data_IF_845673320969
#
_entry.id   IF_845673320969
#
_cell.length_a   1.000
_cell.length_b   1.000
_cell.length_c   1.000
_cell.angle_alpha   90.00
_cell.angle_beta   90.00
_cell.angle_gamma   90.00
#
_symmetry.space_group_name_H-M   'P 1'
#
loop_
_entity.id
_entity.type
_entity.pdbx_description
1 polymer ?
#
# COMPACT_ATOMS: atom_id res chain seq x y z
N UNK A 1 2.84 14.43 -9.71
CA UNK A 1 1.44 14.30 -10.32
C UNK A 1 1.36 13.48 -11.19
N UNK A 2 0.80 12.36 -11.83
CA UNK A 2 0.30 11.82 -12.63
C UNK A 2 0.07 12.95 -13.54
N UNK A 3 0.38 12.42 -15.00
CA UNK A 3 -0.13 13.41 -15.96
C UNK A 3 -1.73 13.63 -16.54
N UNK A 4 -2.04 14.64 -16.57
CA UNK A 4 -3.79 14.62 -16.82
C UNK A 4 -4.62 14.09 -17.66
N UNK A 5 -3.40 13.59 -19.22
CA UNK A 5 -3.52 12.84 -20.28
C UNK A 5 -3.49 11.35 -19.78
N UNK A 6 -2.60 10.55 -19.10
CA UNK A 6 -2.90 9.35 -18.28
C UNK A 6 -3.35 9.45 -17.32
N UNK A 7 -4.33 9.93 -16.34
CA UNK A 7 -5.41 9.83 -15.82
C UNK A 7 -6.31 9.89 -16.48
N UNK A 8 -7.07 10.71 -17.42
CA UNK A 8 -7.65 10.64 -18.51
C UNK A 8 -7.81 8.98 -18.93
N UNK A 9 -6.76 8.75 -19.63
CA UNK A 9 -6.80 7.37 -20.80
C UNK A 9 -7.04 6.32 -19.60
N UNK A 10 -6.67 6.24 -18.82
CA UNK A 10 -7.01 5.21 -17.38
C UNK A 10 -8.20 5.31 -17.14
N UNK A 11 -8.60 5.83 -16.73
CA UNK A 11 -10.29 6.60 -16.48
C UNK A 11 -10.96 5.74 -17.36
N UNK A 12 -10.82 6.17 -18.71
CA UNK A 12 -11.40 5.63 -19.46
C UNK A 12 -11.61 4.15 -19.94
N UNK A 13 -9.63 3.75 -19.84
CA UNK A 13 -10.00 2.09 -19.51
C UNK A 13 -10.42 1.39 -18.68
N UNK A 14 -10.65 2.17 -17.68
CA UNK A 14 -11.48 1.57 -16.39
C UNK A 14 -13.26 1.49 -16.67
N UNK A 15 -13.37 2.90 -17.29
CA UNK A 15 -15.07 2.68 -17.45
C UNK A 15 -15.16 1.50 -18.73
N UNK A 16 -14.58 1.38 -19.75
CA UNK A 16 -15.21 0.54 -20.59
C UNK A 16 -14.78 -0.91 -20.09
N UNK A 17 -13.87 -1.66 -19.18
CA UNK A 17 -13.49 -2.38 -18.50
C UNK A 17 -14.54 -2.76 -17.56
N UNK A 18 -15.42 -1.62 -16.81
CA UNK A 18 -16.49 -1.84 -16.11
C UNK A 18 -17.57 -2.31 -16.84
N UNK A 19 -17.69 -1.99 -17.99
CA UNK A 19 -18.97 -2.03 -18.85
C UNK A 19 -18.93 -3.55 -19.35
N UNK A 20 -17.10 -3.99 -19.55
CA UNK A 20 -17.02 -4.86 -20.10
C UNK A 20 -17.71 -6.29 -19.26
N UNK A 21 -17.59 -5.59 -17.78
CA UNK A 21 -17.92 -6.43 -16.72
C UNK A 21 -19.29 -6.71 -16.38
N UNK A 22 -20.13 -5.66 -17.82
CA UNK A 22 -21.22 -5.67 -17.01
C UNK A 22 -21.50 -4.76 -15.88
N UNK A 23 -20.71 -3.76 -15.22
CA UNK A 23 -20.71 -3.40 -14.31
C UNK A 23 -21.32 -1.71 -14.40
N UNK A 24 -21.54 -1.25 -16.04
CA UNK A 24 -21.84 0.08 -16.53
C UNK A 24 -22.69 1.03 -15.82
N UNK A 25 -24.07 0.43 -15.15
CA UNK A 25 -24.55 1.18 -14.17
C UNK A 25 -24.03 1.66 -12.74
N UNK A 26 -22.98 1.02 -12.41
CA UNK A 26 -22.12 1.13 -11.23
C UNK A 26 -21.06 1.60 -11.45
N UNK A 27 -20.22 2.27 -13.13
CA UNK A 27 -19.39 2.82 -13.30
C UNK A 27 -19.14 4.25 -12.48
N UNK A 28 -19.71 5.00 -12.76
CA UNK A 28 -19.80 6.34 -11.54
C UNK A 28 -19.51 6.40 -10.02
N UNK A 29 -20.32 5.16 -9.68
CA UNK A 29 -20.01 4.94 -8.12
C UNK A 29 -18.64 4.80 -8.07
N UNK A 30 -18.49 3.79 -8.69
CA UNK A 30 -16.66 2.68 -8.76
C UNK A 30 -15.61 3.50 -8.24
N UNK A 31 -15.68 4.53 -9.28
CA UNK A 31 -14.57 5.06 -10.03
C UNK A 31 -14.63 6.46 -9.38
N UNK A 32 -15.72 6.91 -8.29
CA UNK A 32 -15.65 8.14 -7.21
C UNK A 32 -15.06 7.43 -6.07
N UNK A 33 -14.99 6.01 -5.98
CA UNK A 33 -14.26 5.28 -4.71
C UNK A 33 -13.06 5.13 -4.79
N UNK A 34 -12.34 5.30 -6.27
CA UNK A 34 -11.46 4.76 -6.62
C UNK A 34 -10.29 5.81 -6.29
N UNK A 35 -8.90 5.11 -5.70
CA UNK A 35 -7.99 6.12 -5.35
C UNK A 35 -6.49 6.24 -6.27
N UNK A 36 -6.21 7.24 -6.63
CA UNK A 36 -4.56 7.39 -7.41
C UNK A 36 -3.30 7.05 -6.18
N UNK A 37 -3.14 5.92 -7.42
CA UNK A 37 -1.34 5.30 -6.56
C UNK A 37 -0.12 5.24 -7.23
N UNK A 38 0.03 4.49 -7.08
CA UNK A 38 1.58 4.39 -7.79
C UNK A 38 1.58 2.52 -7.80
N UNK A 39 2.03 2.16 -8.64
CA UNK A 39 2.27 0.83 -9.27
C UNK A 39 3.85 0.08 -9.03
N UNK A 40 4.03 -0.40 -8.54
CA UNK A 40 5.65 -1.05 -8.36
C UNK A 40 6.21 -2.25 -9.18
N UNK A 41 6.16 -2.56 -10.20
CA UNK A 41 6.40 -3.48 -10.83
C UNK A 41 8.19 -4.19 -10.90
N UNK A 42 8.69 -5.23 -11.07
CA UNK A 42 9.95 -5.30 -11.10
C UNK A 42 10.19 -5.27 -12.86
N UNK A 43 11.32 -5.16 -13.03
CA UNK A 43 12.06 -5.17 -14.47
C UNK A 43 12.88 -6.21 -14.40
N UNK A 44 14.02 -5.75 -14.79
CA UNK A 44 15.47 -6.49 -15.05
C UNK A 44 16.20 -6.64 -13.65
N UNK A 45 16.73 -8.23 -13.12
CA UNK A 45 17.36 -8.01 -12.26
C UNK A 45 18.59 -6.67 -12.07
N UNK A 46 18.70 -6.75 -11.00
CA UNK A 46 19.57 -5.56 -10.32
C UNK A 46 21.00 -5.86 -10.36
N UNK A 47 21.95 -6.04 -11.31
CA UNK A 47 23.50 -6.41 -11.34
C UNK A 47 24.06 -4.93 -10.18
N UNK A 48 23.91 -4.14 -9.99
CA UNK A 48 24.34 -2.89 -8.70
C UNK A 48 25.08 -2.20 -9.16
N UNK A 49 25.09 -1.88 -11.09
CA UNK A 49 25.67 -1.28 -11.74
C UNK A 49 25.76 0.58 -11.28
N UNK A 50 25.14 0.79 -10.64
CA UNK A 50 24.79 1.77 -9.74
C UNK A 50 24.12 2.30 -8.67
N UNK A 51 24.51 3.37 -7.98
CA UNK A 51 23.62 3.32 -6.65
C UNK A 51 22.85 4.17 -6.74
N UNK A 52 21.71 4.15 -6.21
CA UNK A 52 20.84 5.20 -5.87
C UNK A 52 19.57 4.86 -6.87
N UNK A 53 19.33 3.88 -7.65
CA UNK A 53 17.93 3.54 -8.27
C UNK A 53 17.35 3.64 -7.63
N UNK A 54 15.92 3.55 -7.25
CA UNK A 54 14.78 2.16 -7.29
C UNK A 54 15.01 0.90 -7.18
N UNK A 55 15.36 0.14 -6.57
CA UNK A 55 15.47 -1.87 -5.81
C UNK A 55 14.43 -2.31 -4.92
N UNK A 56 14.41 -3.37 -5.62
CA UNK A 56 13.45 -4.28 -4.90
C UNK A 56 13.93 -5.55 -4.06
N UNK A 57 14.19 -6.08 -2.91
CA UNK A 57 15.10 -7.22 -2.47
C UNK A 57 16.79 -6.47 -2.53
N UNK A 58 17.57 -7.41 -2.13
CA UNK A 58 19.15 -7.62 -2.30
C UNK A 58 19.38 -6.42 -1.19
N UNK A 59 20.05 -5.76 -1.89
CA UNK A 59 21.05 -4.91 -0.80
C UNK A 59 21.14 -3.48 -0.98
N UNK A 60 20.51 -2.39 0.14
CA UNK A 60 20.39 -1.20 -0.07
C UNK A 60 22.00 -0.49 -0.39
N UNK A 61 21.62 0.90 -1.04
CA UNK A 61 22.75 1.56 -1.36
C UNK A 61 22.57 2.62 -0.28
N UNK A 62 23.50 3.10 1.20
CA UNK A 62 23.37 3.53 2.17
C UNK A 62 24.00 4.51 2.15
N UNK A 63 23.84 6.32 2.61
CA UNK A 63 24.92 7.00 3.26
C UNK A 63 26.08 6.26 3.84
N UNK A 64 27.35 6.30 3.58
CA UNK A 64 28.67 5.78 4.54
C UNK A 64 28.66 6.02 5.90
N UNK A 65 27.72 6.65 6.94
CA UNK A 65 28.14 6.71 7.98
C UNK A 65 26.63 6.47 8.48
N UNK A 66 25.99 5.59 7.70
CA UNK A 66 24.49 5.21 8.43
C UNK A 66 24.40 3.55 8.72
N UNK A 67 24.11 3.69 9.85
CA UNK A 67 23.95 2.38 10.86
C UNK A 67 22.56 1.44 10.23
N UNK A 68 22.75 0.21 9.93
CA UNK A 68 22.32 -0.61 10.08
C UNK A 68 20.96 -0.74 10.99
N UNK A 69 19.86 -0.64 10.06
CA UNK A 69 18.43 -0.34 11.35
C UNK A 69 18.75 -2.18 11.99
N UNK A 70 18.33 -2.28 13.07
CA UNK A 70 18.59 -3.06 14.33
C UNK A 70 16.93 -3.51 14.91
N UNK A 71 16.27 -4.18 15.29
CA UNK A 71 15.26 -4.48 16.51
C UNK A 71 15.68 -4.35 17.61
N UNK A 72 14.46 -4.13 18.78
CA UNK A 72 14.92 -3.65 20.43
C UNK A 72 15.50 -5.19 20.54
N UNK A 73 15.69 -5.82 19.78
CA UNK A 73 16.49 -7.09 20.18
C UNK A 73 17.95 -7.24 20.11
N UNK A 74 18.17 -6.39 18.87
CA UNK A 74 19.54 -5.70 18.64
C UNK A 74 19.37 -6.53 16.84
N UNK A 75 18.50 -7.50 16.41
CA UNK A 75 18.86 -8.09 15.37
C UNK A 75 19.05 -7.25 13.74
N UNK A 76 19.85 -7.57 13.34
CA UNK A 76 19.83 -7.06 11.87
C UNK A 76 18.35 -6.88 11.38
N UNK A 77 17.89 -5.74 10.85
CA UNK A 77 16.35 -5.53 10.14
C UNK A 77 16.80 -6.43 9.00
N UNK A 78 15.77 -6.70 7.87
CA UNK A 78 15.43 -7.08 6.79
C UNK A 78 14.90 -6.32 6.14
N UNK A 79 15.94 -5.98 4.91
CA UNK A 79 15.97 -4.55 3.58
C UNK A 79 15.21 -5.75 2.68
N UNK A 80 13.82 -4.78 2.62
CA UNK A 80 12.61 -4.97 1.38
C UNK A 80 13.12 -4.12 0.09
N UNK A 81 13.23 -2.73 0.45
CA UNK A 81 13.05 -2.07 -1.04
C UNK A 81 13.58 -0.62 -0.56
N UNK A 82 14.59 0.07 -1.93
CA UNK A 82 14.68 1.26 -1.64
C UNK A 82 13.95 2.11 -3.08
N UNK A 83 13.44 3.05 -2.90
CA UNK A 83 12.57 4.18 -3.64
C UNK A 83 13.22 5.37 -3.87
N UNK A 84 13.49 5.38 -5.02
CA UNK A 84 14.28 6.87 -5.69
C UNK A 84 13.14 7.83 -5.52
N UNK A 85 12.77 9.26 -4.99
CA UNK A 85 11.90 9.27 -5.33
C UNK A 85 11.74 10.43 -6.33
N UNK A 86 13.01 10.81 -7.20
CA UNK A 86 12.71 11.07 -8.28
C UNK A 86 11.83 10.35 -9.87
N UNK A 87 11.73 8.96 -9.44
CA UNK A 87 11.42 8.02 -9.77
C UNK A 87 9.84 8.00 -9.62
N UNK A 88 9.24 8.68 -8.56
CA UNK A 88 7.98 8.09 -7.63
C UNK A 88 6.84 9.28 -8.18
N UNK A 89 7.84 10.64 -8.00
CA UNK A 89 7.39 11.81 -8.34
C UNK A 89 6.42 12.33 -9.42
N UNK A 90 6.50 11.72 -10.58
CA UNK A 90 5.74 12.12 -11.41
C UNK A 90 4.67 11.02 -11.64
N UNK A 91 4.24 9.97 -10.50
CA UNK A 91 3.34 9.32 -10.83
C UNK A 91 2.59 9.39 -8.96
N UNK A 92 2.70 10.55 -8.00
CA UNK A 92 1.90 10.80 -7.15
C UNK A 92 0.91 11.51 -7.58
N UNK A 93 -0.03 10.64 -6.32
CA UNK A 93 -1.63 10.65 -6.64
C UNK A 93 -2.49 12.25 -6.97
N UNK A 94 -3.18 12.10 -7.60
CA UNK A 94 -3.91 13.54 -7.98
C UNK A 94 -4.76 14.24 -7.62
N UNK A 95 -5.29 13.17 -6.44
CA UNK A 95 -6.37 13.63 -5.33
C UNK A 95 -6.46 14.28 -4.10
N UNK A 96 -4.85 15.00 -4.57
CA UNK A 96 -4.35 15.49 -3.03
C UNK A 96 -4.17 14.25 -1.50
N UNK A 97 -4.59 13.55 -1.87
CA UNK A 97 -4.31 12.50 -0.45
C UNK A 97 -3.05 12.23 0.04
N UNK A 98 -2.00 12.41 -0.70
CA UNK A 98 -0.53 12.16 -0.32
C UNK A 98 0.52 12.73 -1.24
N UNK A 99 1.62 13.86 -0.80
CA UNK A 99 2.34 14.51 -1.60
C UNK A 99 3.51 13.75 -1.22
N UNK A 100 4.32 13.02 -2.08
CA UNK A 100 5.99 12.74 -1.93
C UNK A 100 6.93 13.99 -2.14
N UNK A 101 8.24 13.48 -1.05
CA UNK A 101 9.15 14.78 -1.59
C UNK A 101 9.64 14.16 -2.91
N UNK A 102 9.85 15.70 -3.97
CA UNK A 102 9.97 15.64 -4.74
C UNK A 102 11.64 14.91 -5.57
N UNK A 103 12.57 14.67 -4.14
CA UNK A 103 13.52 14.05 -4.31
C UNK A 103 14.30 13.50 -2.98
N UNK A 104 15.16 12.48 -3.22
CA UNK A 104 15.71 11.55 -2.00
C UNK A 104 15.33 9.97 -1.89
N UNK A 105 15.87 9.45 -1.21
CA UNK A 105 15.60 8.29 -1.12
C UNK A 105 14.84 7.24 -0.15
N UNK A 106 13.72 6.75 -0.41
CA UNK A 106 13.11 5.94 1.19
C UNK A 106 13.70 4.55 1.17
N UNK A 107 13.96 3.90 1.96
CA UNK A 107 14.27 2.52 2.39
C UNK A 107 13.58 1.97 3.56
N UNK A 108 13.17 0.74 3.14
CA UNK A 108 12.57 0.02 4.07
C UNK A 108 12.47 -1.49 4.49
N UNK A 109 13.27 -1.06 6.04
CA UNK A 109 13.63 -2.51 6.50
C UNK A 109 12.36 -2.93 7.65
N UNK A 110 12.15 -4.40 7.94
CA UNK A 110 11.22 -5.23 8.65
C UNK A 110 12.05 -6.12 9.50
N UNK A 111 11.55 -5.54 10.35
CA UNK A 111 12.03 -7.11 12.02
C UNK A 111 11.34 -8.51 11.57
N UNK A 112 11.01 -9.00 12.63
CA UNK A 112 10.60 -10.55 12.72
C UNK A 112 8.66 -10.22 12.29
N UNK A 113 8.47 -11.22 11.34
CA UNK A 113 6.72 -11.50 10.98
C UNK A 113 6.09 -12.60 11.76
N UNK A 114 6.55 -12.92 13.03
CA UNK A 114 5.86 -14.07 13.79
C UNK A 114 4.46 -13.46 14.36
N UNK A 115 4.52 -12.37 14.57
CA UNK A 115 3.03 -11.55 14.67
C UNK A 115 2.83 -10.61 13.12
N UNK A 116 1.50 -10.81 13.37
CA UNK A 116 0.69 -9.98 11.87
C UNK A 116 1.11 -8.46 12.10
N UNK A 117 0.75 -8.17 13.47
CA UNK A 117 0.74 -6.61 14.06
C UNK A 117 0.50 -6.26 15.44
N UNK A 118 1.12 -5.16 15.51
CA UNK A 118 2.41 -4.13 14.83
C UNK A 118 3.67 -5.00 14.65
N UNK A 119 4.62 -5.22 13.37
CA UNK A 119 5.38 -5.57 12.76
C UNK A 119 6.52 -4.34 13.33
N UNK A 120 7.78 -4.34 13.98
CA UNK A 120 8.35 -4.05 14.09
C UNK A 120 9.32 -3.24 12.94
N UNK A 121 9.48 -2.32 12.49
CA UNK A 121 9.79 -1.68 11.22
C UNK A 121 10.53 -0.50 10.75
N UNK A 122 11.42 -0.38 10.11
CA UNK A 122 12.06 1.14 9.61
C UNK A 122 12.02 1.77 8.50
N UNK A 123 11.03 3.08 8.46
CA UNK A 123 11.21 3.61 6.83
C UNK A 123 12.05 4.65 7.09
N UNK A 124 13.27 5.06 6.11
CA UNK A 124 14.58 5.65 6.51
C UNK A 124 13.88 6.55 5.11
N UNK A 125 13.90 8.41 5.13
CA UNK A 125 14.09 9.03 4.52
C UNK A 125 15.22 9.23 4.05
N UNK A 126 16.16 9.70 3.49
CA UNK A 126 17.44 10.26 3.18
C UNK A 126 17.15 11.54 1.81
N UNK A 127 17.05 12.68 2.26
CA UNK A 127 16.85 13.73 1.34
C UNK A 127 18.24 13.30 0.47
N UNK A 128 19.56 13.28 0.86
CA UNK A 128 20.39 13.22 -0.18
C UNK A 128 21.13 12.24 -0.60
N UNK A 129 20.93 11.75 -2.00
CA UNK A 129 21.25 10.26 -3.07
C UNK A 129 22.80 10.95 -3.44
N UNK A 130 23.49 11.67 -2.61
CA UNK A 130 25.16 11.45 -2.74
C UNK A 130 25.42 10.64 -1.72
N UNK A 131 26.95 10.03 -2.27
CA UNK A 131 28.15 9.27 -1.70
C UNK A 131 27.05 8.28 -1.01
N UNK A 132 26.49 7.45 -1.88
CA UNK A 132 25.47 6.29 -0.89
C UNK A 132 26.27 5.05 -1.81
N UNK A 133 26.64 3.98 -0.86
CA UNK A 133 27.46 3.06 -1.35
C UNK A 133 26.36 1.81 -1.05
N UNK A 134 27.03 0.59 -1.43
CA UNK A 134 25.98 -0.81 -1.36
C UNK A 134 26.26 -0.96 -0.01
N UNK A 135 25.51 -1.68 0.91
CA UNK A 135 25.82 -1.90 2.52
C UNK A 135 25.10 -3.33 2.31
N UNK A 136 25.71 -4.32 3.27
CA UNK A 136 25.48 -5.44 3.66
C UNK A 136 24.94 -5.35 4.89
N UNK A 137 24.05 -5.99 5.81
CA UNK A 137 23.87 -7.02 6.89
C UNK A 137 25.40 -7.32 7.47
N UNK A 138 25.75 -7.24 8.66
CA UNK A 138 26.89 -8.30 9.27
C UNK A 138 26.11 -9.65 9.98
N UNK A 139 25.88 -10.77 8.86
CA UNK A 139 25.21 -11.96 9.40
C UNK A 139 23.51 -11.74 8.63
N UNK A 140 23.10 -12.98 9.45
CA UNK A 140 21.57 -13.18 9.35
C UNK A 140 21.02 -11.74 9.25
N UNK A 141 19.23 -11.49 9.14
CA UNK A 141 18.62 -10.54 9.03
C UNK A 141 17.35 -11.10 9.67
N UNK A 142 16.50 -9.79 10.22
CA UNK A 142 15.22 -10.61 11.28
C UNK A 142 14.36 -11.81 10.49
N UNK A 143 14.32 -12.06 9.16
CA UNK A 143 13.37 -12.67 8.28
C UNK A 143 13.96 -13.77 8.13
N UNK A 144 14.14 -14.97 8.61
CA UNK A 144 14.70 -16.18 8.00
C UNK A 144 14.64 -16.72 6.57
N UNK A 145 15.62 -16.86 6.00
CA UNK A 145 15.52 -17.33 4.81
C UNK A 145 16.88 -16.75 3.40
N UNK A 146 16.44 -17.54 2.44
CA UNK A 146 17.34 -17.21 1.87
C UNK A 146 17.12 -15.58 0.94
N UNK A 147 18.49 -14.84 1.08
CA UNK A 147 18.19 -13.51 0.97
C UNK A 147 17.63 -13.12 -0.95
N UNK A 148 16.58 -12.37 -0.52
CA UNK A 148 15.91 -11.91 -1.62
C UNK A 148 16.38 -11.26 -2.99
N UNK A 149 16.42 -11.73 -4.14
CA UNK A 149 16.16 -11.48 -5.36
C UNK A 149 16.58 -10.36 -5.82
N UNK A 150 17.71 -9.07 -6.04
CA UNK A 150 17.59 -7.35 -6.45
C UNK A 150 17.06 -7.36 -8.00
N UNK A 151 15.95 -6.65 -8.08
CA UNK A 151 15.24 -6.24 -9.09
C UNK A 151 15.35 -4.84 -9.14
N UNK A 152 15.21 -4.24 -10.36
CA UNK A 152 15.68 -2.99 -11.15
C UNK A 152 13.33 -2.79 -10.49
N UNK A 153 13.35 -1.70 -9.94
CA UNK A 153 11.86 -1.14 -10.70
C UNK A 153 11.30 -0.54 -11.42
N UNK A 154 10.16 -0.59 -12.07
CA UNK A 154 9.63 0.00 -12.82
C UNK A 154 8.52 0.90 -12.23
N UNK A 155 8.20 2.01 -12.42
CA UNK A 155 7.12 2.91 -11.46
C UNK A 155 5.90 3.51 -12.36
N UNK A 156 4.37 2.90 -12.11
CA UNK A 156 3.57 3.28 -13.22
C UNK A 156 2.48 3.99 -12.24
N UNK A 157 1.93 5.15 -13.12
CA UNK A 157 0.41 5.56 -12.40
C UNK A 157 -0.50 4.14 -12.26
N UNK A 158 -0.99 3.90 -10.88
CA UNK A 158 -2.17 2.94 -10.52
C UNK A 158 -3.79 4.26 -10.33
N UNK A 159 -4.57 3.24 -10.76
CA UNK A 159 -6.21 3.92 -10.78
C UNK A 159 -6.20 2.65 -9.83
N UNK A 160 -6.81 1.94 -8.67
CA UNK A 160 -7.33 1.31 -8.06
C UNK A 160 -8.49 1.13 -7.22
N UNK A 161 -9.25 0.02 -7.44
CA UNK A 161 -10.63 -0.07 -7.02
C UNK A 161 -10.37 -0.31 -5.41
N UNK A 162 -11.83 -0.37 -4.52
CA UNK A 162 -11.74 -0.43 -3.79
C UNK A 162 -11.69 -2.26 -3.29
N UNK A 163 -10.63 -2.96 -2.28
CA UNK A 163 -10.42 -4.17 -2.23
C UNK A 163 -11.97 -4.72 -1.65
N UNK A 164 -11.99 -5.93 -1.64
CA UNK A 164 -13.09 -6.98 -0.62
C UNK A 164 -13.85 -6.19 0.86
N UNK A 165 -12.59 -5.32 1.53
CA UNK A 165 -12.87 -4.89 2.33
C UNK A 165 -13.86 -3.29 2.42
N UNK A 166 -13.42 -3.00 1.36
CA UNK A 166 -14.02 -1.24 1.25
C UNK A 166 -14.37 -1.14 0.31
N UNK A 167 -15.47 -2.17 -0.64
CA UNK A 167 -16.14 -1.86 -1.41
C UNK A 167 -17.80 -1.74 -0.70
N UNK A 168 -18.08 -0.38 -1.29
CA UNK A 168 -19.83 -0.05 -0.50
C UNK A 168 -20.66 -1.57 -1.03
N UNK A 169 -20.85 -2.88 -0.19
CA UNK A 169 -21.53 -3.51 -0.90
C UNK A 169 -23.15 -3.00 -1.38
N UNK A 170 -23.77 -2.30 -0.07
CA UNK A 170 -25.13 -1.80 0.07
C UNK A 170 -25.42 -0.97 -0.96
N UNK A 171 -24.60 0.20 -1.48
CA UNK A 171 -24.93 1.04 -2.47
C UNK A 171 -25.18 0.36 -3.82
N UNK A 172 -23.83 -0.49 -3.58
CA UNK A 172 -23.51 -1.57 -5.39
C UNK A 172 -25.10 -2.64 -5.74
N UNK A 173 -25.31 -3.25 -4.34
CA UNK A 173 -26.71 -3.68 -4.66
C UNK A 173 -27.88 -2.97 -4.34
N UNK A 174 -28.06 -1.78 -4.39
CA UNK A 174 -29.06 -0.69 -4.28
C UNK A 174 -29.28 -0.44 -6.09
N UNK A 175 -28.14 -0.42 -6.67
CA UNK A 175 -27.95 -0.43 -8.31
C UNK A 175 -27.97 -1.32 -9.26
N UNK A 176 -28.31 -3.00 -8.53
CA UNK A 176 -28.52 -4.40 -8.78
C UNK A 176 -29.97 -4.32 -9.66
N UNK A 177 -30.31 -4.69 -10.90
CA UNK A 177 -31.56 -4.99 -11.11
C UNK A 177 -32.55 -5.52 -10.29
N UNK A 178 -33.51 -4.85 -9.84
CA UNK A 178 -34.73 -5.67 -8.86
C UNK A 178 -35.28 -6.51 -9.70
N UNK A 179 -35.61 -8.12 -8.92
CA UNK A 179 -35.82 -8.91 -9.47
C UNK A 179 -37.74 -8.82 -9.71
N UNK A 180 -37.85 -8.87 -10.71
CA UNK A 180 -39.44 -9.47 -10.64
C UNK A 180 -39.68 -11.08 -10.32
N UNK A 181 -40.42 -11.09 -9.05
CA UNK A 181 -40.82 -12.47 -8.63
C UNK A 181 -40.72 -13.78 -9.25
N UNK A 182 -40.77 -13.86 -10.39
CA UNK A 182 -41.25 -15.02 -11.61
C UNK A 182 -40.67 -15.24 -12.69
N UNK A 183 -39.14 -15.13 -12.58
CA UNK A 183 -38.14 -15.41 -13.57
C UNK A 183 -37.48 -16.80 -12.89
N UNK A 184 -37.87 -17.94 -13.12
CA UNK A 184 -36.72 -19.27 -12.64
C UNK A 184 -35.46 -19.09 -13.64
N UNK A 185 -35.17 -18.26 -14.07
CA UNK A 185 -34.12 -18.44 -14.90
C UNK A 185 -32.85 -17.98 -14.16
N UNK A 186 -31.46 -18.99 -14.93
CA UNK A 186 -30.37 -18.86 -13.99
C UNK A 186 -29.87 -17.65 -13.19
N UNK A 187 -29.80 -17.93 -11.77
CA UNK A 187 -29.42 -16.50 -10.96
C UNK A 187 -28.29 -15.75 -11.69
N UNK A 188 -28.89 -14.46 -12.06
CA UNK A 188 -28.26 -13.58 -12.23
C UNK A 188 -27.41 -13.08 -11.19
N UNK A 189 -25.89 -13.01 -12.11
CA UNK A 189 -24.58 -13.08 -11.13
C UNK A 189 -24.83 -11.27 -10.35
N UNK A 190 -25.06 -11.47 -9.13
CA UNK A 190 -25.29 -9.96 -8.36
C UNK A 190 -23.86 -8.79 -9.09
N UNK A 191 -24.73 -7.56 -9.48
CA UNK A 191 -23.32 -6.54 -9.28
C UNK A 191 -21.83 -6.76 -8.51
N UNK A 192 -22.49 -7.29 -7.09
CA UNK A 192 -21.02 -7.59 -6.76
C UNK A 192 -20.53 -8.61 -6.50
N UNK A 193 -20.85 -9.69 -6.92
CA UNK A 193 -20.02 -10.65 -7.60
C UNK A 193 -19.08 -10.50 -8.97
N UNK A 194 -20.03 -9.65 -9.91
CA UNK A 194 -19.09 -9.00 -11.11
C UNK A 194 -18.09 -8.21 -10.82
N UNK A 195 -18.08 -7.43 -9.54
CA UNK A 195 -17.27 -6.19 -9.03
C UNK A 195 -16.06 -7.21 -8.14
N UNK A 196 -16.15 -8.50 -7.95
CA UNK A 196 -15.24 -9.25 -7.35
C UNK A 196 -14.27 -9.80 -8.19
N UNK A 197 -14.80 -10.13 -9.45
CA UNK A 197 -13.99 -10.44 -10.63
C UNK A 197 -13.48 -9.64 -11.46
N UNK A 198 -14.22 -8.14 -11.47
CA UNK A 198 -13.39 -7.00 -12.13
C UNK A 198 -12.01 -6.76 -11.05
N UNK A 199 -12.51 -6.51 -9.24
CA UNK A 199 -11.57 -5.90 -8.83
C UNK A 199 -9.69 -7.24 -8.63
N UNK A 200 -10.40 -8.68 -8.72
CA UNK A 200 -9.16 -8.81 -8.92
C UNK A 200 -8.64 -9.16 -10.01
N UNK A 201 -8.82 -8.96 -10.89
CA UNK A 201 -8.43 -8.79 -12.43
C UNK A 201 -8.00 -7.60 -12.30
N UNK A 202 -8.30 -6.18 -12.21
CA UNK A 202 -8.06 -4.88 -12.41
C UNK A 202 -6.84 -4.32 -11.35
N UNK A 203 -6.88 -4.90 -10.04
CA UNK A 203 -6.01 -4.42 -9.21
C UNK A 203 -4.96 -4.86 -9.28
N UNK A 204 -4.74 -6.48 -9.94
CA UNK A 204 -3.49 -7.24 -10.19
C UNK A 204 -3.16 -7.59 -11.28
N UNK A 205 -2.79 -5.64 -12.08
CA UNK A 205 -3.06 -6.17 -13.67
C UNK A 205 -1.38 -6.50 -14.20
N UNK A 206 -0.63 -7.25 -13.41
CA UNK A 206 0.44 -7.95 -14.04
C UNK A 206 1.06 -9.05 -12.67
N UNK A 207 1.71 -10.50 -13.24
CA UNK A 207 2.76 -11.10 -12.57
C UNK A 207 4.02 -9.98 -12.21
N UNK A 208 4.10 -8.75 -12.85
CA UNK A 208 5.32 -8.04 -12.37
C UNK A 208 5.19 -7.33 -11.43
N UNK A 209 4.18 -7.06 -10.63
CA UNK A 209 3.73 -6.14 -9.89
C UNK A 209 4.08 -6.86 -8.50
N UNK A 210 4.53 -5.85 -7.76
CA UNK A 210 5.29 -6.32 -6.55
C UNK A 210 4.50 -6.00 -5.38
N UNK A 211 4.01 -4.46 -5.67
CA UNK A 211 3.70 -3.34 -4.39
C UNK A 211 2.77 -2.18 -5.16
N UNK A 212 2.16 -1.59 -4.30
CA UNK A 212 1.91 -0.42 -4.59
C UNK A 212 2.00 0.37 -3.73
N UNK A 213 1.46 1.77 -3.92
CA UNK A 213 1.49 2.93 -2.69
C UNK A 213 0.14 3.71 -3.18
N UNK A 214 -0.38 4.45 -1.88
CA UNK A 214 -1.49 5.13 -1.57
C UNK A 214 -3.01 4.83 -2.24
N UNK A 215 -2.82 3.56 -2.57
CA UNK A 215 -4.43 2.48 -3.34
C UNK A 215 -4.88 2.32 -1.76
N UNK A 216 -5.59 0.58 -2.03
CA UNK A 216 -6.11 0.17 -1.13
C UNK A 216 -5.38 -0.87 -0.21
N UNK A 217 -5.41 -1.24 0.78
CA UNK A 217 -4.81 -1.77 1.89
C UNK A 217 -5.75 -3.86 1.46
N UNK A 218 -5.22 -4.75 1.07
CA UNK A 218 -5.85 -6.34 1.41
C UNK A 218 -6.54 -6.08 2.84
N UNK A 219 -7.55 -6.63 2.83
CA UNK A 219 -8.64 -6.97 4.26
C UNK A 219 -9.44 -7.28 4.07
N UNK A 220 -10.16 -8.19 5.42
CA UNK A 220 -11.56 -8.70 5.52
C UNK A 220 -12.44 -7.44 6.05
N UNK A 221 -11.90 -6.34 6.91
CA UNK A 221 -12.91 -5.59 7.18
C UNK A 221 -11.64 -3.71 6.84
N UNK A 222 -12.79 -2.94 7.19
CA UNK A 222 -12.02 -1.74 6.35
C UNK A 222 -11.16 -0.90 7.68
N UNK A 223 -10.47 -1.57 8.15
CA UNK A 223 -10.34 -1.12 9.64
C UNK A 223 -8.55 -0.83 9.84
N UNK A 224 -8.13 -0.80 8.59
CA UNK A 224 -6.70 -0.91 8.37
C UNK A 224 -6.01 0.71 8.88
N UNK A 225 -7.00 1.42 8.18
CA UNK A 225 -6.50 2.93 8.56
C UNK A 225 -6.60 3.42 10.34
N UNK A 226 -7.83 2.38 10.82
CA UNK A 226 -8.19 2.56 12.27
C UNK A 226 -6.65 2.03 13.36
N UNK A 227 -6.27 0.81 12.92
CA UNK A 227 -4.95 0.29 13.36
C UNK A 227 -3.76 0.80 13.78
N UNK A 228 -3.85 1.47 11.90
CA UNK A 228 -2.82 2.64 11.81
C UNK A 228 -2.39 3.56 12.54
N UNK A 229 -3.65 4.30 12.75
CA UNK A 229 -3.78 5.60 13.14
C UNK A 229 -3.84 5.40 15.12
N UNK A 230 -4.35 4.64 15.38
CA UNK A 230 -4.58 4.68 16.83
C UNK A 230 -2.99 3.82 17.53
N UNK A 231 -2.14 3.01 16.64
CA UNK A 231 -0.86 2.78 16.81
C UNK A 231 0.38 4.03 16.71
N UNK A 232 -0.23 4.72 15.49
CA UNK A 232 0.97 5.81 15.47
C UNK A 232 0.23 7.13 16.28
N UNK A 233 -0.73 7.11 17.01
CA UNK A 233 -1.19 8.51 18.11
C UNK A 233 -1.45 8.40 19.02
N UNK A 234 -1.77 7.06 19.43
CA UNK A 234 -1.92 6.54 21.03
C UNK A 234 -0.92 5.44 21.40
N UNK A 235 -0.11 4.83 20.84
CA UNK A 235 1.04 3.49 20.82
C UNK A 235 -0.06 2.02 21.40
N UNK A 236 -1.04 2.38 21.08
CA UNK A 236 -2.20 0.85 21.76
C UNK A 236 -2.33 0.41 20.46
N UNK A 237 -2.50 -0.72 20.59
CA UNK A 237 -3.17 -2.30 19.84
C UNK A 237 -4.87 -2.19 19.59
N UNK A 238 -5.13 -2.44 18.42
CA UNK A 238 -6.39 -2.37 18.16
C UNK A 238 -7.20 -3.91 18.64
N UNK A 239 -8.31 -3.39 18.88
CA UNK A 239 -9.13 -4.21 19.77
C UNK A 239 -10.21 -4.81 19.01
N UNK A 240 -10.20 -4.86 17.49
CA UNK A 240 -10.93 -5.46 17.12
C UNK A 240 -12.76 -4.63 17.10
N UNK A 241 -12.69 -3.00 17.14
CA UNK A 241 -13.61 -2.32 17.49
C UNK A 241 -13.58 -1.04 17.02
N UNK A 242 -14.70 -0.98 15.96
CA UNK A 242 -14.21 0.76 15.11
C UNK A 242 -14.51 1.62 16.05
N UNK A 243 -15.67 1.34 16.59
CA UNK A 243 -16.72 2.59 17.46
C UNK A 243 -15.70 3.00 19.01
N UNK A 244 -14.83 1.99 19.36
CA UNK A 244 -14.46 2.15 20.89
C UNK A 244 -13.00 2.95 20.42
N UNK A 245 -12.20 2.20 19.10
CA UNK A 245 -10.47 2.98 18.36
C UNK A 245 -11.51 4.45 18.38
N UNK A 246 -12.39 4.42 17.17
CA UNK A 246 -12.88 6.25 17.58
C UNK A 246 -13.23 6.73 18.22
N UNK A 247 -13.93 6.40 19.25
CA UNK A 247 -13.96 7.67 20.65
C UNK A 247 -12.44 7.63 21.39
N UNK A 248 -11.79 6.41 21.37
CA UNK A 248 -10.21 6.94 21.61
C UNK A 248 -9.81 7.81 21.23
N UNK A 249 -9.72 7.74 19.70
CA UNK A 249 -9.10 8.93 19.11
C UNK A 249 -9.57 10.28 18.84
N UNK A 250 -10.78 10.37 19.34
CA UNK A 250 -11.93 11.25 19.09
C UNK A 250 -11.30 12.53 20.56
N UNK A 251 -11.26 11.52 21.63
CA UNK A 251 -10.65 11.69 23.05
C UNK A 251 -9.17 12.44 23.24
N UNK A 252 -8.39 11.56 22.45
CA UNK A 252 -6.67 11.78 21.90
C UNK A 252 -6.93 13.97 21.15
N UNK A 253 -8.04 13.62 20.54
CA UNK A 253 -7.66 15.00 18.97
C UNK A 253 -9.23 16.16 20.63
N UNK A 254 -8.86 15.97 21.67
CA UNK A 254 -9.63 17.16 22.10
C UNK A 254 -11.32 17.13 22.19
N UNK A 255 -12.07 15.50 22.05
CA UNK A 255 -13.29 15.52 21.81
C UNK A 255 -13.60 15.96 20.34
N UNK A 256 -13.17 16.46 19.35
CA UNK A 256 -13.27 17.13 18.00
C UNK A 256 -13.60 15.26 16.99
N UNK A 257 -14.67 15.43 16.81
CA UNK A 257 -15.63 13.86 16.09
C UNK A 257 -15.05 13.87 14.36
N UNK A 258 -14.95 15.46 13.87
CA UNK A 258 -14.37 15.95 12.62
C UNK A 258 -13.66 15.39 12.04
N UNK A 259 -11.86 16.36 13.51
CA UNK A 259 -11.17 15.86 13.15
C UNK A 259 -10.56 14.38 13.17
N UNK A 260 -11.11 13.40 13.96
CA UNK A 260 -10.67 12.35 14.30
C UNK A 260 -11.07 11.52 12.61
N UNK A 261 -12.12 11.85 12.07
CA UNK A 261 -12.47 11.48 10.67
C UNK A 261 -11.65 11.84 9.86
N UNK A 262 -11.36 13.22 10.03
CA UNK A 262 -10.05 13.71 9.17
C UNK A 262 -8.51 13.33 9.01
N UNK A 263 -8.56 12.51 10.24
CA UNK A 263 -6.94 12.01 10.61
C UNK A 263 -6.99 10.63 10.17
N UNK A 264 -8.13 9.83 10.22
CA UNK A 264 -8.30 8.97 9.48
C UNK A 264 -8.50 8.65 8.34
N UNK A 265 -9.11 9.32 7.52
CA UNK A 265 -8.83 9.71 5.90
C UNK A 265 -7.30 10.27 5.63
N UNK A 266 -6.79 10.88 6.35
CA UNK A 266 -5.28 11.42 6.03
C UNK A 266 -4.68 10.42 6.35
N UNK A 267 -5.12 9.38 6.62
CA UNK A 267 -4.14 8.16 7.15
C UNK A 267 -3.96 7.14 6.18
N UNK A 268 -2.70 6.69 5.23
CA UNK A 268 -2.51 6.27 4.33
C UNK A 268 -1.41 5.40 3.79
N UNK A 269 -1.79 4.41 2.97
CA UNK A 269 -1.32 3.42 3.00
C UNK A 269 0.11 3.69 2.01
N UNK A 270 1.04 3.78 2.82
CA UNK A 270 2.40 4.43 2.11
C UNK A 270 3.51 3.32 1.31
N UNK A 271 3.14 1.96 1.45
CA UNK A 271 3.54 1.10 0.54
C UNK A 271 3.05 -0.26 1.12
N UNK A 272 2.34 -1.10 0.02
CA UNK A 272 2.15 -2.53 0.44
C UNK A 272 2.97 -3.44 -0.55
N UNK A 273 3.58 -4.37 -0.09
CA UNK A 273 4.57 -5.58 -0.59
C UNK A 273 3.90 -6.57 -0.66
N UNK A 274 3.48 -7.05 -1.69
CA UNK A 274 3.02 -8.41 -2.42
C UNK A 274 4.16 -9.61 -1.77
N UNK A 275 3.46 -10.86 -1.91
CA UNK A 275 3.77 -12.08 -2.17
C UNK A 275 4.61 -12.20 -3.50
N UNK A 276 6.33 -12.10 -3.66
CA UNK A 276 6.19 -12.63 -5.09
C UNK A 276 7.85 -13.38 -5.41
N UNK A 277 7.40 -14.58 -6.28
CA UNK A 277 8.26 -15.17 -6.27
C UNK A 277 9.53 -14.66 -6.92
N UNK A 278 9.93 -13.92 -7.79
CA UNK A 278 11.47 -14.01 -8.44
C UNK A 278 11.99 -12.98 -7.54
N UNK A 279 10.88 -12.41 -6.47
CA UNK A 279 11.77 -11.40 -5.72
C UNK A 279 12.07 -12.48 -4.66
N UNK A 280 11.45 -13.77 -4.23
CA UNK A 280 11.63 -14.28 -3.05
C UNK A 280 10.52 -13.88 -1.97
N UNK A 281 10.01 -12.53 -2.13
CA UNK A 281 9.03 -12.25 -1.21
C UNK A 281 7.82 -14.07 -0.81
N UNK A 282 7.66 -13.93 0.17
CA UNK A 282 6.25 -14.42 0.91
C UNK A 282 6.16 -14.39 2.39
N UNK A 283 4.96 -13.50 2.24
CA UNK A 283 4.15 -13.15 3.29
C UNK A 283 3.18 -14.10 3.64
N UNK A 284 3.45 -15.24 4.20
CA UNK A 284 2.80 -16.49 4.98
C UNK A 284 1.97 -16.97 3.92
N UNK A 285 0.58 -17.26 3.71
CA UNK A 285 -0.05 -17.62 2.85
C UNK A 285 -0.33 -16.61 1.79
N UNK A 286 0.48 -16.90 0.64
CA UNK A 286 0.09 -15.34 -0.07
C UNK A 286 -0.31 -14.16 0.46
N UNK A 287 0.19 -13.53 1.40
CA UNK A 287 -0.19 -12.32 1.87
C UNK A 287 0.26 -10.81 1.60
N UNK A 288 0.19 -9.93 2.38
CA UNK A 288 1.07 -8.53 1.81
C UNK A 288 1.82 -7.69 3.18
N UNK A 289 2.41 -7.07 3.13
CA UNK A 289 3.29 -6.23 3.81
C UNK A 289 3.13 -5.15 3.65
N UNK A 290 1.96 -4.19 5.01
CA UNK A 290 1.63 -3.29 4.65
C UNK A 290 1.81 -2.20 5.59
N UNK A 291 2.61 -1.08 4.79
CA UNK A 291 3.36 0.42 5.81
C UNK A 291 2.22 1.76 5.86
N UNK A 292 1.66 2.07 6.61
CA UNK A 292 0.94 3.16 7.04
C UNK A 292 1.81 4.41 7.69
N UNK A 293 1.43 5.78 7.38
CA UNK A 293 1.82 7.10 7.34
C UNK A 293 0.73 8.19 7.48
N UNK A 294 0.57 9.02 8.50
CA UNK A 294 -0.03 9.97 8.33
C UNK A 294 0.10 11.16 7.14
N UNK A 295 -1.02 11.88 6.31
CA UNK A 295 -0.26 12.69 5.62
C UNK A 295 0.25 14.02 6.20
N UNK A 296 -0.24 14.18 7.46
CA UNK A 296 0.53 15.14 7.91
C UNK A 296 1.79 14.83 8.54
N UNK A 297 2.69 13.63 8.80
CA UNK A 297 3.73 13.11 8.66
C UNK A 297 4.47 12.79 7.23
N UNK A 298 3.87 12.53 6.26
CA UNK A 298 4.32 12.37 5.00
C UNK A 298 4.86 13.86 4.68
N UNK A 299 3.89 15.09 4.28
CA UNK A 299 4.13 16.01 4.51
C UNK A 299 5.33 16.66 4.87
N UNK A 300 5.68 16.24 6.16
CA UNK A 300 6.39 16.74 7.08
C UNK A 300 7.96 16.03 7.07
N UNK A 301 7.89 15.19 6.11
CA UNK A 301 9.12 14.41 5.66
C UNK A 301 9.63 13.21 7.00
N UNK A 302 8.22 12.84 8.11
CA UNK A 302 9.07 12.52 9.11
C UNK A 302 8.26 10.76 9.47
N UNK A 303 8.87 10.29 8.49
CA UNK A 303 8.87 8.48 8.16
C UNK A 303 9.28 8.03 8.93
N UNK A 304 9.41 8.23 9.96
CA UNK A 304 9.68 7.24 11.12
C UNK A 304 8.43 7.43 11.70
N UNK A 305 7.63 7.96 11.39
CA UNK A 305 6.00 7.91 12.58
C UNK A 305 5.40 7.08 11.20
N UNK A 306 5.85 5.89 10.85
CA UNK A 306 4.69 4.71 10.46
C UNK A 306 4.23 3.39 11.57
N UNK A 307 3.11 2.89 10.57
CA UNK A 307 3.25 1.39 11.26
C UNK A 307 2.98 0.94 10.00
N UNK A 308 3.55 -0.71 10.59
CA UNK A 308 3.73 -2.15 9.88
C UNK A 308 3.01 -3.21 10.16
N UNK A 309 2.29 -3.62 9.11
CA UNK A 309 1.51 -4.82 9.64
C UNK A 309 1.12 -6.25 8.27
N UNK A 310 1.42 -7.24 8.44
CA UNK A 310 0.99 -8.34 7.56
C UNK A 310 -0.59 -8.24 7.33
N UNK A 311 -0.73 -8.79 6.25
CA UNK A 311 -1.93 -9.48 5.90
C UNK A 311 -2.23 -10.90 5.19
N UNK A 312 -2.90 -11.96 5.65
CA UNK A 312 -2.84 -13.17 4.99
C UNK A 312 -4.46 -13.46 5.26
N UNK A 313 -5.27 -14.12 4.09
CA UNK A 313 -6.38 -14.61 4.22
C UNK A 313 -5.72 -16.16 5.12
#
# INVERSE_FOLDING_TARGET
MIKPEQCERLTRKARKTLEEYGLGVAADLLLSSSRWGIRLDVSTLDEYRRTGNSRVGGHPDLPSGMEWPVTQEGVPMTFLAQLNLVDLSPYTPNDGRGTLPERGMLYFFVGTDESASPIEHRVIFEPSSHNLIRRESEGDTALDGAPFVAHSVTVLPNLEFPTYAYIDANALNELSPQRLENDEAEAEVSLYDRYLEFESSWNHPSTLNWGGMFGYPDGQHPDAEHRALLQIALGEEYDYNEQACEKKLTKYYGGDEDRTWQELSDTLLLLKIDTHDAIGFQWWDCGELQFFIRKSDLEAERFEQTYCSLYSS
#
